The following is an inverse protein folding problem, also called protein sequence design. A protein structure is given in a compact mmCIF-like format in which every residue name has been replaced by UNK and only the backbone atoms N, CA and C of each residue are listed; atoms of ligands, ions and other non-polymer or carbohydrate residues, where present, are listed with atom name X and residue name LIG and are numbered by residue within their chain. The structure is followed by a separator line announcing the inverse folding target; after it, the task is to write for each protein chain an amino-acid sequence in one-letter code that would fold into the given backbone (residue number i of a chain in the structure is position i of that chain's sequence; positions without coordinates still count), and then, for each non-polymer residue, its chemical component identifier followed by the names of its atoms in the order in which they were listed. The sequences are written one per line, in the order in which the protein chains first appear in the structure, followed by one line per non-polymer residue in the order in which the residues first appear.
data_IF_025780964548
#
_entry.id   IF_025780964548
#
_cell.length_a   1.000
_cell.length_b   1.000
_cell.length_c   1.000
_cell.angle_alpha   90.00
_cell.angle_beta   90.00
_cell.angle_gamma   90.00
#
_symmetry.space_group_name_H-M   'P 1'
#
loop_
_entity.id
_entity.type
_entity.pdbx_description
1 polymer ?
#
# COMPACT_ATOMS: atom_id res chain seq x y z
N UNK A 1 3.13 0.24 -5.01
CA UNK A 1 1.94 0.45 -4.61
C UNK A 1 0.95 -0.07 -5.89
N UNK A 2 -0.40 -0.65 -5.38
CA UNK A 2 -1.40 -1.29 -6.39
C UNK A 2 -2.54 -0.01 -5.86
N UNK A 3 -2.72 0.98 -6.82
CA UNK A 3 -3.47 1.92 -6.82
C UNK A 3 -5.27 1.69 -6.63
N UNK A 4 -5.28 0.54 -7.54
CA UNK A 4 -6.58 -0.12 -7.69
C UNK A 4 -7.28 -0.46 -5.95
N UNK A 5 -6.35 -1.16 -5.58
CA UNK A 5 -6.22 -1.97 -4.14
C UNK A 5 -6.47 -1.11 -3.01
N UNK A 6 -6.08 -0.26 -3.04
CA UNK A 6 -5.90 0.89 -1.96
C UNK A 6 -7.00 1.66 -1.92
N UNK A 7 -7.66 2.05 -2.95
CA UNK A 7 -9.04 3.02 -3.31
C UNK A 7 -9.87 1.37 -2.54
N UNK A 8 -9.87 1.18 -3.32
CA UNK A 8 -11.01 -0.13 -2.99
C UNK A 8 -11.16 -0.94 -1.70
N UNK A 9 -9.96 -0.70 -1.29
CA UNK A 9 -10.01 -0.92 0.63
C UNK A 9 -10.46 -0.17 1.13
N UNK A 10 -10.56 1.25 0.92
CA UNK A 10 -11.05 2.45 1.77
C UNK A 10 -12.31 2.68 2.14
N UNK A 11 -12.57 1.31 1.86
CA UNK A 11 -14.69 1.55 2.43
C UNK A 11 -15.09 2.35 1.91
N UNK A 12 -15.01 2.97 0.46
CA UNK A 12 -15.76 4.06 0.49
C UNK A 12 -15.78 5.38 0.96
N UNK A 13 -14.78 5.74 1.93
CA UNK A 13 -14.10 6.96 3.19
C UNK A 13 -13.53 7.83 2.13
N UNK A 14 -14.07 9.02 1.81
CA UNK A 14 -13.23 9.71 1.05
C UNK A 14 -11.40 10.45 1.12
N UNK A 15 -11.85 10.38 2.81
CA UNK A 15 -10.28 11.04 3.35
C UNK A 15 -9.52 9.49 3.82
N UNK A 16 -10.16 8.32 3.97
CA UNK A 16 -9.43 7.44 4.14
C UNK A 16 -8.35 7.08 2.61
N UNK A 17 -9.40 6.94 1.69
CA UNK A 17 -8.98 6.91 -0.08
C UNK A 17 -7.86 8.16 -0.11
N UNK A 18 -7.65 9.12 -0.06
CA UNK A 18 -6.56 10.33 0.07
C UNK A 18 -5.50 9.59 1.00
N UNK A 19 -5.36 9.50 1.89
CA UNK A 19 -4.96 9.31 3.19
C UNK A 19 -3.89 7.66 2.38
N UNK A 20 -4.69 6.75 2.21
CA UNK A 20 -4.01 5.53 1.77
C UNK A 20 -3.64 5.60 0.01
N UNK A 21 -4.17 6.43 -0.80
CA UNK A 21 -3.46 6.96 -1.86
C UNK A 21 -2.01 7.62 -1.62
N UNK A 22 -1.74 8.83 -0.79
CA UNK A 22 -1.08 9.89 -0.41
C UNK A 22 0.39 8.88 0.24
N UNK A 23 -0.10 7.80 1.04
CA UNK A 23 1.16 7.45 2.00
C UNK A 23 2.75 7.73 1.69
N UNK A 24 2.79 7.14 0.18
CA UNK A 24 3.87 6.81 -0.27
C UNK A 24 4.98 7.78 -0.36
N UNK A 25 4.25 9.43 -0.37
CA UNK A 25 5.01 10.55 -0.18
C UNK A 25 5.06 11.03 1.02
N UNK A 26 4.99 10.10 2.11
CA UNK A 26 4.68 10.49 2.89
C UNK A 26 6.26 9.82 4.05
N UNK A 27 6.89 10.78 4.29
CA UNK A 27 8.31 9.59 4.84
C UNK A 27 8.19 9.79 6.71
N UNK A 28 8.24 8.43 6.57
CA UNK A 28 8.04 7.54 8.42
C UNK A 28 6.76 8.14 9.39
N UNK A 29 6.97 8.93 10.14
CA UNK A 29 5.41 9.11 11.21
C UNK A 29 5.17 10.92 10.58
N UNK A 30 5.48 12.00 10.09
CA UNK A 30 5.14 12.83 9.48
C UNK A 30 3.99 13.11 9.04
N UNK A 31 2.94 12.47 9.48
CA UNK A 31 1.52 12.78 8.99
C UNK A 31 0.56 13.04 10.28
N UNK A 32 1.52 13.44 11.48
CA UNK A 32 0.02 13.82 12.43
C UNK A 32 -0.41 15.33 12.16
N UNK A 33 -0.14 16.23 11.48
CA UNK A 33 -0.92 17.26 11.08
C UNK A 33 -2.03 16.88 10.19
N UNK A 34 -2.40 15.68 9.70
CA UNK A 34 -3.66 15.58 8.64
C UNK A 34 -4.49 15.28 9.14
N UNK A 35 -5.95 15.64 8.99
CA UNK A 35 -7.19 15.05 9.93
C UNK A 35 -6.89 13.90 10.23
N UNK A 36 -7.75 12.97 11.15
CA UNK A 36 -7.43 11.65 11.49
C UNK A 36 -7.80 10.62 10.53
N UNK A 37 -8.46 10.72 10.05
CA UNK A 37 -8.72 10.07 8.52
C UNK A 37 -8.18 9.71 7.94
N UNK A 38 -7.33 10.77 7.27
CA UNK A 38 -6.31 11.07 6.73
C UNK A 38 -5.39 9.92 7.43
N UNK A 39 -4.97 10.86 8.73
CA UNK A 39 -4.20 9.44 8.96
C UNK A 39 -4.48 7.95 9.07
N UNK A 40 -5.57 8.19 9.28
CA UNK A 40 -5.81 6.35 9.39
C UNK A 40 -5.27 5.86 7.91
N UNK A 41 -5.77 6.34 6.48
CA UNK A 41 -5.52 6.21 5.25
C UNK A 41 -4.09 5.83 5.24
N UNK A 42 -3.20 6.64 5.89
CA UNK A 42 -1.70 6.52 5.61
C UNK A 42 -1.22 5.14 6.45
N UNK A 43 -1.64 5.12 7.47
CA UNK A 43 -1.39 3.80 8.27
C UNK A 43 -2.05 2.47 7.90
N UNK A 44 -3.08 2.04 6.99
CA UNK A 44 -4.13 1.20 6.13
C UNK A 44 -3.29 0.94 4.88
N UNK A 45 -2.62 2.10 3.96
CA UNK A 45 -1.85 1.83 2.99
C UNK A 45 -0.72 0.90 3.47
N UNK A 46 -0.08 1.41 4.50
CA UNK A 46 1.52 0.47 4.91
C UNK A 46 1.04 -1.04 5.02
N UNK A 47 -0.31 -0.96 6.23
CA UNK A 47 -1.04 -2.30 6.31
C UNK A 47 -1.41 -3.55 5.44
N UNK A 48 -1.32 -2.63 4.40
CA UNK A 48 -2.18 -3.33 3.17
C UNK A 48 -0.42 -3.78 2.28
N UNK A 49 -0.08 -3.02 2.27
CA UNK A 49 1.35 -3.54 1.34
C UNK A 49 2.06 -4.08 2.63
N UNK A 50 2.58 -3.71 3.70
CA UNK A 50 3.00 -5.02 4.52
C UNK A 50 2.23 -6.04 4.50
N UNK A 51 1.28 -6.41 4.73
CA UNK A 51 0.01 -7.84 4.64
C UNK A 51 0.35 -8.35 3.29
N UNK A 52 0.48 -7.78 2.13
CA UNK A 52 0.86 -8.31 0.43
C UNK A 52 2.30 -8.64 0.65
N UNK A 53 3.24 -8.19 0.88
CA UNK A 53 4.70 -7.94 0.39
C UNK A 53 5.14 -9.47 1.83
N UNK A 54 4.34 -9.51 2.82
CA UNK A 54 4.87 -10.28 3.59
C UNK A 54 3.92 -12.07 3.05
N UNK A 55 3.45 -11.61 2.27
CA UNK A 55 2.35 -13.39 2.16
C UNK A 55 3.09 -14.18 1.18
N UNK A 56 2.87 -15.61 1.40
CA UNK A 56 3.74 -16.40 1.34
C UNK A 56 3.33 -17.03 -0.46
N UNK A 57 2.04 -16.92 -0.92
CA UNK A 57 1.93 -16.78 -2.05
C UNK A 57 2.67 -15.94 -3.10
N UNK A 58 2.56 -14.21 -2.60
CA UNK A 58 2.74 -13.29 -3.41
C UNK A 58 4.43 -13.69 -3.66
N UNK A 59 5.09 -13.82 -2.51
CA UNK A 59 6.54 -14.07 -2.57
C UNK A 59 6.89 -15.32 -3.06
N UNK A 60 5.86 -16.38 -3.58
CA UNK A 60 5.96 -17.45 -4.26
C UNK A 60 6.36 -16.95 -5.93
N UNK A 61 4.97 -16.09 -6.69
CA UNK A 61 4.61 -15.99 -7.17
C UNK A 61 6.09 -14.59 -8.08
N UNK A 62 6.37 -13.92 -7.02
CA UNK A 62 7.37 -13.40 -7.81
C UNK A 62 8.54 -13.64 -7.52
N UNK A 63 8.67 -15.05 -6.77
CA UNK A 63 10.25 -15.28 -6.94
C UNK A 63 10.30 -16.51 -8.23
N UNK A 64 9.04 -17.30 -8.68
CA UNK A 64 9.03 -17.18 -10.17
C UNK A 64 9.55 -16.97 -11.83
N UNK A 65 9.01 -15.83 -11.40
CA UNK A 65 8.88 -14.28 -12.12
C UNK A 65 10.57 -13.62 -12.36
N UNK A 66 11.02 -13.81 -10.85
CA UNK A 66 12.39 -12.97 -11.08
C UNK A 66 13.71 -13.53 -11.92
N UNK A 67 13.81 -14.24 -12.49
CA UNK A 67 14.71 -14.73 -13.32
C UNK A 67 14.34 -14.33 -14.68
N UNK A 68 13.26 -13.90 -15.10
CA UNK A 68 13.00 -13.10 -16.67
C UNK A 68 12.35 -12.00 -16.65
N UNK A 69 12.35 -11.45 -15.22
CA UNK A 69 11.59 -10.33 -15.47
C UNK A 69 12.12 -9.05 -14.01
N UNK A 70 13.23 -9.50 -13.39
CA UNK A 70 14.13 -9.05 -12.60
C UNK A 70 13.50 -8.10 -11.56
N UNK A 71 12.93 -6.31 -11.54
CA UNK A 71 12.72 -5.52 -11.18
C UNK A 71 11.14 -5.57 -11.53
N UNK A 72 10.48 -5.72 -11.90
CA UNK A 72 9.56 -6.46 -12.67
C UNK A 72 8.32 -7.31 -12.41
N UNK A 73 9.15 -8.20 -11.50
CA UNK A 73 8.88 -9.54 -10.99
C UNK A 73 7.82 -9.59 -9.46
N UNK A 74 7.76 -8.39 -9.27
CA UNK A 74 7.04 -7.61 -7.78
C UNK A 74 5.75 -6.81 -8.25
N UNK A 75 5.78 -6.14 -9.41
CA UNK A 75 4.85 -5.44 -10.00
C UNK A 75 3.27 -5.87 -10.01
#
# INVERSE_FOLDING_TARGET
MNFLAHIFLSFNDEEISIGNFIADSIRGNRYGHFPERIQQGIVLHRAIDTFTDAHPTHKQSSKRLHPSQGHYSRV
#
